data_IF_209205921405
#
_entry.id   IF_209205921405
#
_cell.length_a   1.000
_cell.length_b   1.000
_cell.length_c   1.000
_cell.angle_alpha   90.00
_cell.angle_beta   90.00
_cell.angle_gamma   90.00
#
_symmetry.space_group_name_H-M   'P 1'
#
loop_
_entity.id
_entity.type
_entity.pdbx_description
1 polymer ?
#
# COMPACT_ATOMS: atom_id res chain seq x y z
N UNK A 1 2.87 0.75 -14.47
CA UNK A 1 2.75 -0.36 -13.26
C UNK A 1 2.37 0.49 -12.11
N UNK A 2 0.97 -0.03 -11.37
CA UNK A 2 0.95 0.54 -10.09
C UNK A 2 0.88 2.33 -9.62
N UNK A 3 0.54 2.39 -10.83
CA UNK A 3 0.31 4.33 -10.58
C UNK A 3 -0.46 5.03 -10.07
N UNK A 4 -1.54 4.22 -8.95
CA UNK A 4 -2.62 4.59 -8.29
C UNK A 4 -2.14 4.82 -6.54
N UNK A 5 -3.82 5.00 -5.84
CA UNK A 5 -3.58 4.95 -4.32
C UNK A 5 -2.95 3.52 -3.94
N UNK A 6 -3.33 2.61 -4.47
CA UNK A 6 -2.75 1.31 -4.34
C UNK A 6 -1.29 1.25 -4.08
N UNK A 7 -0.40 1.57 -3.96
CA UNK A 7 0.69 1.62 -4.73
C UNK A 7 1.63 2.80 -4.33
N UNK A 8 1.07 3.72 -4.54
CA UNK A 8 2.14 4.98 -4.98
C UNK A 8 2.63 5.62 -3.43
N UNK A 9 1.66 5.81 -2.88
CA UNK A 9 2.14 6.67 -1.52
C UNK A 9 2.59 5.83 -0.42
N UNK A 10 2.79 4.22 -0.70
CA UNK A 10 3.74 3.29 -0.28
C UNK A 10 4.89 3.40 -0.80
N UNK A 11 5.50 3.10 -1.82
CA UNK A 11 6.55 2.99 -2.84
C UNK A 11 7.12 4.29 -3.09
N UNK A 12 6.42 5.09 -3.04
CA UNK A 12 7.39 6.75 -2.97
C UNK A 12 7.44 7.12 -1.45
N UNK A 13 6.42 6.94 -0.53
CA UNK A 13 6.98 6.86 1.08
C UNK A 13 8.06 6.60 1.45
N UNK A 14 8.69 5.05 0.84
CA UNK A 14 9.62 4.18 1.00
C UNK A 14 10.97 4.98 0.74
N UNK A 15 10.61 5.05 -0.98
CA UNK A 15 11.38 5.71 -1.37
C UNK A 15 12.07 7.55 -1.13
N UNK A 16 10.94 7.99 -0.43
CA UNK A 16 11.13 9.65 0.23
C UNK A 16 12.35 9.45 1.49
N UNK A 17 12.10 8.15 2.41
CA UNK A 17 12.46 8.10 3.78
C UNK A 17 13.64 7.29 3.23
N UNK A 18 14.19 6.53 2.45
CA UNK A 18 15.39 6.37 2.00
C UNK A 18 16.63 7.59 1.44
N UNK A 19 15.93 8.59 0.85
CA UNK A 19 16.02 9.44 0.61
C UNK A 19 16.86 10.59 1.37
N UNK A 20 16.24 10.83 2.91
CA UNK A 20 15.80 11.51 3.57
C UNK A 20 16.94 10.77 5.14
N UNK A 21 17.50 9.22 4.79
CA UNK A 21 18.17 8.26 5.97
C UNK A 21 19.04 7.97 4.95
N UNK A 22 20.27 8.30 5.89
CA UNK A 22 21.57 7.33 5.02
C UNK A 22 21.85 6.15 5.03
N UNK A 23 21.06 5.47 6.47
CA UNK A 23 21.51 4.04 6.44
C UNK A 23 20.64 2.88 5.63
N UNK A 24 21.16 1.97 5.42
CA UNK A 24 20.19 0.60 4.72
C UNK A 24 19.92 -0.64 6.14
N UNK A 25 19.02 -1.02 5.13
CA UNK A 25 17.90 -2.67 6.46
C UNK A 25 17.20 -2.15 7.54
N UNK A 26 17.05 -0.74 7.16
CA UNK A 26 15.43 -0.36 7.98
C UNK A 26 14.40 -1.46 8.19
N UNK A 27 13.66 -1.13 9.63
CA UNK A 27 12.43 -1.92 9.92
C UNK A 27 11.49 -0.70 9.37
N UNK A 28 10.77 -0.63 8.41
CA UNK A 28 9.60 0.34 8.48
C UNK A 28 8.29 0.06 8.17
N UNK A 29 7.64 0.13 9.11
CA UNK A 29 6.00 0.16 9.90
C UNK A 29 5.06 1.06 8.67
N UNK A 30 4.56 0.91 7.52
CA UNK A 30 3.75 1.76 7.46
C UNK A 30 2.05 1.20 8.35
N UNK A 31 2.19 2.37 8.36
CA UNK A 31 0.46 2.74 9.27
C UNK A 31 -0.52 3.72 8.48
N UNK A 32 -1.87 3.07 8.15
CA UNK A 32 -2.80 3.76 7.90
C UNK A 32 -3.08 4.37 9.16
N UNK A 33 -2.82 5.64 9.07
CA UNK A 33 -3.95 6.75 10.83
C UNK A 33 -4.84 7.82 10.50
N UNK A 34 -5.67 7.62 8.95
CA UNK A 34 -6.56 8.36 8.68
C UNK A 34 -7.10 8.16 7.06
N UNK A 35 -8.13 7.66 6.76
CA UNK A 35 -9.31 7.86 5.54
C UNK A 35 -10.19 8.07 5.58
N UNK A 36 -10.71 9.15 4.47
CA UNK A 36 -11.83 9.55 4.40
C UNK A 36 -12.05 9.37 2.45
N UNK A 37 -13.12 8.58 2.69
CA UNK A 37 -13.05 7.64 1.08
C UNK A 37 -13.63 6.11 0.84
N UNK A 38 -14.16 6.20 -0.60
CA UNK A 38 -14.44 4.44 -0.57
C UNK A 38 -13.76 4.11 -1.28
N UNK A 39 -13.99 2.60 -1.30
CA UNK A 39 -13.51 1.94 -2.18
C UNK A 39 -14.09 1.61 -3.98
N UNK A 40 -13.37 1.96 -4.57
CA UNK A 40 -14.20 1.88 -6.24
C UNK A 40 -14.54 0.34 -6.66
N UNK A 41 -15.93 0.42 -7.25
CA UNK A 41 -16.49 -0.91 -7.27
C UNK A 41 -15.16 -1.69 -8.06
N UNK A 42 -14.61 -1.24 -9.33
CA UNK A 42 -13.17 -1.73 -9.99
C UNK A 42 -12.38 -2.43 -9.68
N UNK A 43 -11.71 -1.64 -7.71
CA UNK A 43 -11.09 -2.39 -7.13
C UNK A 43 -12.30 -3.45 -6.64
N UNK A 44 -13.16 -3.40 -5.86
CA UNK A 44 -13.72 -4.77 -5.78
C UNK A 44 -13.90 -6.11 -6.77
N UNK A 45 -14.20 -5.34 -7.71
CA UNK A 45 -14.16 -6.49 -9.21
C UNK A 45 -12.80 -7.40 -9.45
N UNK A 46 -11.53 -6.31 -9.10
CA UNK A 46 -10.45 -6.73 -9.22
C UNK A 46 -10.11 -8.12 -8.37
N UNK A 47 -10.09 -7.44 -7.35
CA UNK A 47 -9.95 -8.24 -6.05
C UNK A 47 -10.51 -10.00 -6.11
N UNK A 48 -12.15 -9.50 -6.50
CA UNK A 48 -12.96 -10.76 -6.31
C UNK A 48 -12.18 -11.43 -7.35
N UNK A 49 -12.14 -11.24 -8.71
CA UNK A 49 -11.29 -12.18 -9.85
C UNK A 49 -9.97 -12.55 -9.05
N UNK A 50 -8.74 -11.93 -8.65
CA UNK A 50 -7.84 -12.26 -7.96
C UNK A 50 -7.62 -13.56 -7.04
N UNK A 51 -8.74 -13.22 -6.24
CA UNK A 51 -9.45 -14.18 -5.24
C UNK A 51 -9.68 -15.38 -6.04
N UNK A 52 -10.53 -15.13 -6.94
CA UNK A 52 -11.05 -16.76 -8.06
C UNK A 52 -10.11 -17.00 -8.57
N UNK A 53 -9.03 -16.57 -9.06
CA UNK A 53 -8.00 -17.10 -10.07
C UNK A 53 -7.06 -17.84 -8.92
N UNK A 54 -6.87 -16.81 -7.92
CA UNK A 54 -6.09 -17.90 -6.40
C UNK A 54 -6.74 -18.97 -6.27
N UNK A 55 -7.62 -19.46 -6.17
CA UNK A 55 -8.59 -20.65 -6.04
C UNK A 55 -8.47 -21.65 -7.10
N UNK A 56 -8.26 -21.35 -8.52
CA UNK A 56 -8.16 -22.51 -9.33
C UNK A 56 -6.76 -22.33 -9.77
N UNK A 57 -5.58 -21.88 -9.67
CA UNK A 57 -4.27 -21.85 -9.78
C UNK A 57 -3.43 -22.02 -8.57
N UNK A 58 -2.23 -22.21 -8.47
CA UNK A 58 -1.72 -22.89 -7.17
C UNK A 58 -0.80 -21.89 -7.50
N UNK A 59 -0.07 -21.60 -8.72
CA UNK A 59 0.80 -20.43 -8.66
C UNK A 59 0.54 -19.01 -8.25
N UNK A 60 -0.51 -19.08 -8.95
CA UNK A 60 -1.44 -17.84 -8.46
C UNK A 60 -1.25 -17.56 -7.12
N UNK A 61 -1.78 -18.26 -6.19
CA UNK A 61 -2.01 -18.64 -5.40
C UNK A 61 -0.65 -18.74 -4.54
N UNK A 62 0.65 -18.81 -4.28
CA UNK A 62 1.88 -18.80 -4.37
C UNK A 62 2.49 -17.53 -4.39
N UNK A 63 2.35 -17.05 -5.78
CA UNK A 63 2.69 -15.63 -5.90
C UNK A 63 1.88 -14.18 -5.04
N UNK A 64 0.43 -14.28 -4.63
CA UNK A 64 -0.18 -13.75 -3.49
C UNK A 64 0.30 -13.87 -2.76
N UNK A 65 0.37 -15.26 -1.68
CA UNK A 65 0.86 -15.74 -0.20
C UNK A 65 2.36 -15.65 -0.50
N UNK A 66 3.61 -15.39 -1.29
CA UNK A 66 5.02 -15.00 -0.98
C UNK A 66 5.04 -13.55 -0.76
N UNK A 67 5.68 -13.20 0.65
CA UNK A 67 5.81 -11.33 0.22
C UNK A 67 6.54 -11.08 -0.32
N UNK A 68 7.79 -12.06 -1.58
CA UNK A 68 8.40 -11.33 -2.29
C UNK A 68 8.07 -12.10 -3.57
N UNK A 69 6.73 -12.35 -3.88
CA UNK A 69 6.63 -12.65 -5.18
C UNK A 69 6.36 -12.10 -6.34
N UNK A 70 6.54 -10.89 -6.08
CA UNK A 70 6.58 -9.93 -7.56
C UNK A 70 8.03 -9.59 -7.72
N UNK A 71 9.06 -10.18 -6.98
CA UNK A 71 10.45 -9.47 -7.23
C UNK A 71 11.29 -10.80 -8.35
N UNK A 72 12.03 -10.07 -9.17
CA UNK A 72 13.01 -10.99 -9.98
C UNK A 72 13.06 -12.42 -9.52
N UNK A 73 13.16 -13.43 -10.41
CA UNK A 73 13.37 -14.42 -10.31
C UNK A 73 14.72 -14.88 -9.54
N UNK A 74 14.91 -15.52 -8.83
CA UNK A 74 16.25 -15.42 -7.98
C UNK A 74 16.18 -14.85 -7.16
N UNK A 75 15.17 -13.84 -6.52
CA UNK A 75 15.21 -12.93 -5.22
C UNK A 75 13.65 -13.04 -4.53
N UNK A 76 12.96 -14.01 -4.53
CA UNK A 76 11.75 -14.43 -3.77
C UNK A 76 12.22 -14.48 -2.52
N UNK A 77 12.83 -14.33 -1.99
CA UNK A 77 13.20 -14.60 -0.66
C UNK A 77 13.45 -13.49 0.00
N UNK A 78 13.48 -13.52 1.82
CA UNK A 78 13.92 -12.64 2.71
C UNK A 78 13.30 -12.90 3.90
N UNK A 79 13.33 -11.60 4.49
CA UNK A 79 13.19 -11.19 6.29
C UNK A 79 11.46 -11.24 6.82
N UNK A 80 10.93 -10.81 5.68
CA UNK A 80 9.48 -10.53 5.93
C UNK A 80 8.43 -11.92 5.84
N UNK A 81 7.56 -11.57 6.85
CA UNK A 81 6.59 -12.38 6.86
C UNK A 81 5.37 -12.06 6.25
N UNK A 82 4.34 -12.55 5.91
CA UNK A 82 3.52 -12.28 5.28
C UNK A 82 2.37 -11.57 6.29
N UNK A 83 1.55 -11.43 4.92
CA UNK A 83 0.62 -9.71 5.76
C UNK A 83 -0.45 -9.72 6.31
N UNK A 84 -0.62 -9.09 7.56
CA UNK A 84 -1.38 -9.28 8.82
C UNK A 84 -3.08 -9.52 8.17
N UNK A 85 -3.11 -10.72 8.70
CA UNK A 85 -4.51 -10.79 9.21
C UNK A 85 -5.63 -10.95 10.13
N UNK A 86 -5.21 -10.46 11.04
CA UNK A 86 -5.88 -10.30 12.18
C UNK A 86 -5.59 -9.18 13.20
N UNK A 87 -6.39 -8.72 14.22
CA UNK A 87 -6.42 -7.61 14.94
C UNK A 87 -5.43 -7.88 15.69
N UNK A 88 -4.23 -6.98 15.74
CA UNK A 88 -3.21 -7.21 16.56
C UNK A 88 -2.67 -6.10 17.71
N UNK A 89 -2.02 -6.34 18.77
CA UNK A 89 -1.19 -5.01 19.27
C UNK A 89 0.19 -4.98 18.85
N UNK A 90 0.07 -3.99 18.49
CA UNK A 90 1.84 -3.84 17.95
C UNK A 90 2.82 -3.06 19.14
N UNK A 91 3.99 -3.64 19.38
CA UNK A 91 4.40 -3.07 20.93
C UNK A 91 5.27 -2.38 20.36
N UNK A 92 5.68 -2.25 19.34
CA UNK A 92 6.73 -1.56 18.87
C UNK A 92 6.32 -0.17 18.82
N UNK A 93 5.00 -0.31 18.11
CA UNK A 93 4.22 1.54 18.07
C UNK A 93 3.27 1.49 19.41
N UNK A 94 3.07 0.36 20.05
CA UNK A 94 2.18 0.94 21.28
C UNK A 94 0.70 0.94 20.90
N UNK A 95 0.08 0.06 19.81
CA UNK A 95 -0.83 0.36 19.37
C UNK A 95 -1.83 -0.88 18.94
N UNK A 96 -3.19 -0.83 18.82
CA UNK A 96 -3.52 -1.80 18.08
C UNK A 96 -3.86 -1.74 16.67
N UNK A 97 -3.24 -2.73 15.91
CA UNK A 97 -3.65 -2.59 14.15
C UNK A 97 -4.44 -3.86 13.96
N UNK A 98 -4.68 -3.63 12.47
CA UNK A 98 -5.69 -4.22 11.96
C UNK A 98 -5.30 -4.46 10.36
N UNK A 99 -5.76 -5.15 10.01
CA UNK A 99 -5.58 -5.80 8.54
C UNK A 99 -5.27 -4.74 7.67
N UNK A 100 -4.76 -4.01 6.47
CA UNK A 100 -5.11 -3.42 5.90
C UNK A 100 -5.00 -3.79 4.27
N UNK A 101 -6.35 -3.61 3.67
CA UNK A 101 -6.94 -4.00 2.29
C UNK A 101 -5.81 -4.11 1.25
N UNK A 102 -4.83 -3.25 1.16
CA UNK A 102 -4.21 -3.13 0.11
C UNK A 102 -2.50 -3.66 0.22
N UNK A 103 -2.45 -3.97 1.84
CA UNK A 103 -0.55 -4.24 2.13
C UNK A 103 -0.60 -5.78 1.49
N UNK A 104 -1.67 -6.62 1.10
CA UNK A 104 -0.82 -7.58 -0.18
C UNK A 104 -0.71 -6.98 -1.26
N UNK A 105 -0.70 -6.05 -1.91
CA UNK A 105 -0.18 -5.61 -3.18
C UNK A 105 0.93 -4.79 -2.73
N UNK A 106 0.63 -3.34 -2.23
CA UNK A 106 1.85 -2.32 -1.73
C UNK A 106 3.04 -2.93 -1.24
N UNK A 107 3.31 -3.74 -0.24
CA UNK A 107 4.26 -4.52 0.59
C UNK A 107 5.20 -5.28 -0.79
N UNK A 108 4.43 -5.89 -1.64
CA UNK A 108 5.34 -6.50 -2.92
C UNK A 108 5.46 -5.65 -3.43
N UNK A 109 5.20 -4.41 -4.26
CA UNK A 109 5.75 -3.34 -4.96
C UNK A 109 7.01 -2.53 -4.46
N UNK A 110 6.79 -2.09 -3.08
CA UNK A 110 7.88 -1.62 -2.12
C UNK A 110 9.20 -2.54 -2.38
N UNK A 111 8.76 -3.85 -1.88
CA UNK A 111 9.99 -4.95 -1.74
C UNK A 111 10.48 -5.23 -3.47
N UNK A 112 9.41 -4.87 -4.93
CA UNK A 112 10.15 -5.05 -6.05
C UNK A 112 10.90 -4.04 -5.88
N UNK A 113 11.07 -3.28 -5.54
CA UNK A 113 11.76 -1.21 -5.95
C UNK A 113 12.88 -1.71 -5.34
N UNK A 114 13.03 -2.06 -4.35
CA UNK A 114 13.92 -2.20 -3.40
C UNK A 114 15.20 -3.35 -4.65
N UNK A 115 14.18 -4.56 -4.96
CA UNK A 115 14.98 -5.63 -5.90
C UNK A 115 15.61 -5.27 -7.20
N UNK A 116 14.63 -4.21 -7.39
CA UNK A 116 14.90 -3.81 -9.34
C UNK A 116 15.89 -2.63 -9.01
N UNK A 117 16.17 -2.17 -7.68
CA UNK A 117 17.39 -0.98 -7.40
C UNK A 117 18.39 -1.66 -7.12
N UNK A 118 18.56 -2.84 -6.93
CA UNK A 118 19.99 -3.56 -6.81
C UNK A 118 20.20 -3.54 -5.07
N UNK A 119 18.80 -3.96 -4.33
CA UNK A 119 18.87 -3.91 -2.96
C UNK A 119 19.22 -2.38 -2.28
N UNK A 120 19.02 -1.28 -3.31
CA UNK A 120 19.47 0.07 -2.70
C UNK A 120 18.98 0.19 -1.08
N UNK A 121 17.88 -0.38 -0.41
CA UNK A 121 17.08 -0.49 0.45
C UNK A 121 17.77 -1.41 1.58
N UNK A 122 18.97 -1.62 1.24
CA UNK A 122 19.44 -3.24 1.96
C UNK A 122 18.73 -4.34 1.43
N UNK A 123 19.47 -5.64 1.51
CA UNK A 123 19.37 -7.08 1.79
C UNK A 123 18.46 -7.20 2.65
N UNK A 124 18.58 -6.58 3.86
CA UNK A 124 17.91 -6.95 4.91
C UNK A 124 16.95 -5.99 5.59
N UNK A 125 16.26 -4.92 4.74
CA UNK A 125 14.92 -4.21 4.40
C UNK A 125 13.54 -5.35 4.99
N UNK A 126 13.16 -4.39 5.56
CA UNK A 126 11.97 -5.14 6.09
C UNK A 126 10.74 -4.11 5.89
N UNK A 127 9.86 -4.24 5.85
CA UNK A 127 8.30 -3.74 5.44
C UNK A 127 6.90 -4.41 5.61
N UNK A 128 6.20 -3.88 6.50
CA UNK A 128 5.09 -4.19 6.91
C UNK A 128 3.88 -3.07 6.50
N UNK A 129 2.35 -3.41 6.40
CA UNK A 129 2.04 -2.27 6.51
C UNK A 129 0.48 -2.72 7.36
N UNK A 130 -0.35 -1.77 8.12
CA UNK A 130 -1.86 -2.31 8.96
C UNK A 130 -2.04 -0.77 8.56
N UNK A 131 -3.63 -0.88 9.37
CA UNK A 131 -4.42 0.39 9.91
C UNK A 131 -4.10 0.32 11.80
N UNK A 132 -3.68 1.49 11.57
CA UNK A 132 -3.63 1.98 13.36
C UNK A 132 -4.92 2.17 13.82
N UNK A 133 -5.18 1.58 15.34
CA UNK A 133 -7.10 1.52 15.39
C UNK A 133 -6.97 2.31 16.74
N UNK A 134 -5.93 2.78 17.02
CA UNK A 134 -5.62 3.33 18.66
C UNK A 134 -5.20 2.94 19.87
N UNK A 135 -5.17 3.00 20.83
CA UNK A 135 -5.14 1.76 22.37
C UNK A 135 -6.06 1.59 22.75
N UNK A 136 -5.62 0.43 23.98
CA UNK A 136 -6.63 0.51 24.62
C UNK A 136 -8.27 -0.78 23.95
N UNK A 137 -9.23 -1.13 25.05
CA UNK A 137 -10.46 -2.04 24.34
C UNK A 137 -10.47 -1.15 23.37
N UNK A 138 -11.01 0.14 22.92
CA UNK A 138 -11.49 1.24 21.80
C UNK A 138 -10.53 0.34 20.95
N UNK A 139 -9.53 0.57 20.70
CA UNK A 139 -8.40 0.55 19.81
C UNK A 139 -8.72 -0.99 19.22
N UNK A 140 -8.98 -2.20 20.28
CA UNK A 140 -9.31 -3.41 19.61
C UNK A 140 -10.51 -3.62 19.40
N UNK A 141 -11.50 -2.87 19.28
CA UNK A 141 -13.06 -3.08 18.98
C UNK A 141 -12.87 -2.52 17.48
N UNK A 142 -12.22 -1.15 17.69
CA UNK A 142 -11.85 -0.56 15.99
C UNK A 142 -11.71 -1.55 15.02
N UNK A 143 -10.18 -2.02 15.20
CA UNK A 143 -10.05 -2.83 14.87
C UNK A 143 -10.62 -4.38 14.47
N UNK A 144 -11.43 -4.63 15.00
CA UNK A 144 -12.06 -5.92 14.73
C UNK A 144 -12.95 -5.56 13.78
N UNK A 145 -13.88 -4.11 14.13
CA UNK A 145 -14.96 -3.64 13.37
C UNK A 145 -14.34 -3.41 11.58
N UNK A 146 -13.10 -2.90 11.74
CA UNK A 146 -12.48 -2.71 10.27
C UNK A 146 -11.66 -3.88 9.81
N UNK A 147 -11.94 -5.08 10.01
CA UNK A 147 -11.59 -6.33 9.44
C UNK A 147 -12.87 -7.64 8.76
N UNK A 148 -13.82 -6.86 9.79
CA UNK A 148 -15.13 -7.62 9.69
C UNK A 148 -14.82 -7.96 7.60
N UNK A 149 -15.03 -6.42 6.94
CA UNK A 149 -15.44 -6.88 5.44
C UNK A 149 -14.08 -7.53 4.95
N UNK A 150 -13.51 -7.71 5.41
CA UNK A 150 -11.44 -8.47 4.60
C UNK A 150 -12.38 -9.81 5.18
N UNK A 151 -12.90 -10.40 6.10
CA UNK A 151 -13.21 -11.66 6.40
C UNK A 151 -14.51 -12.26 5.24
N UNK A 152 -15.14 -11.31 4.84
CA UNK A 152 -16.38 -11.40 3.72
C UNK A 152 -15.61 -11.46 2.03
N UNK A 153 -14.47 -10.34 2.14
CA UNK A 153 -13.98 -10.69 1.02
C UNK A 153 -13.01 -11.99 0.79
N UNK A 154 -12.37 -12.54 1.55
CA UNK A 154 -12.03 -13.55 1.70
C UNK A 154 -12.32 -14.76 1.65
N UNK A 155 -14.16 -14.70 1.56
CA UNK A 155 -15.12 -16.07 1.44
C UNK A 155 -14.84 -16.61 0.52
N UNK A 156 -15.14 -17.80 0.18
CA UNK A 156 -15.04 -19.12 -0.92
C UNK A 156 -15.90 -18.23 -2.03
N UNK A 157 -14.83 -18.27 -3.34
CA UNK A 157 -16.05 -17.90 -4.65
C UNK A 157 -17.36 -18.70 -4.39
N UNK A 158 -18.05 -18.35 -4.97
CA UNK A 158 -19.92 -18.77 -4.42
C UNK A 158 -20.43 -19.63 -3.14
N UNK A 159 -19.18 -19.46 -1.90
CA UNK A 159 -20.13 -19.07 -0.83
C UNK A 159 -21.32 -18.52 -0.65
N UNK A 160 -22.47 -18.56 0.20
CA UNK A 160 -23.39 -17.95 0.81
C UNK A 160 -22.78 -16.42 1.13
N UNK A 161 -21.65 -16.60 1.96
CA UNK A 161 -21.03 -15.43 2.59
C UNK A 161 -20.84 -14.60 1.40
N UNK A 162 -20.26 -14.92 0.07
CA UNK A 162 -19.28 -14.68 -1.30
C UNK A 162 -20.96 -13.76 -2.01
N UNK A 163 -21.55 -14.64 -1.60
CA UNK A 163 -23.08 -14.06 -2.35
C UNK A 163 -23.55 -12.72 -1.75
N UNK A 164 -23.97 -12.76 -0.72
CA UNK A 164 -24.34 -11.82 0.52
C UNK A 164 -23.22 -10.48 -0.27
N UNK A 165 -21.96 -10.62 0.28
CA UNK A 165 -21.28 -9.60 0.24
C UNK A 165 -20.98 -8.89 -1.26
N UNK A 166 -21.51 -9.84 -2.51
CA UNK A 166 -21.64 -9.30 -4.00
C UNK A 166 -22.61 -8.03 -4.59
N UNK A 167 -23.57 -8.64 -3.29
CA UNK A 167 -24.95 -7.76 -3.42
C UNK A 167 -25.06 -6.40 -2.87
N UNK A 168 -23.90 -6.12 -1.95
CA UNK A 168 -23.91 -5.07 -0.71
C UNK A 168 -22.73 -4.68 -1.52
N UNK A 169 -21.87 -4.76 -2.13
CA UNK A 169 -20.53 -4.29 -2.71
C UNK A 169 -20.89 -3.57 -4.04
N UNK A 170 -20.26 -2.18 -3.83
CA UNK A 170 -20.22 -1.30 -5.31
C UNK A 170 -20.22 -2.33 -6.57
N UNK A 171 -20.85 -1.75 -7.20
CA UNK A 171 -20.52 -2.23 -8.56
C UNK A 171 -19.74 -1.65 -9.58
N UNK A 172 -18.90 -2.38 -11.04
CA UNK A 172 -18.32 -1.62 -11.47
C UNK A 172 -18.36 -0.31 -12.21
N UNK A 173 -18.21 0.61 -12.00
CA UNK A 173 -18.19 1.95 -12.27
C UNK A 173 -18.88 2.81 -11.60
N UNK A 174 -19.22 2.14 -10.15
CA UNK A 174 -19.77 2.72 -8.97
C UNK A 174 -18.68 3.43 -8.19
N UNK A 175 -18.66 4.17 -7.20
CA UNK A 175 -17.57 4.79 -6.04
C UNK A 175 -17.86 5.92 -5.48
N UNK A 176 -17.55 7.01 -4.98
CA UNK A 176 -17.71 8.29 -4.73
C UNK A 176 -18.14 9.20 -4.83
N UNK A 177 -19.22 10.19 -4.70
CA UNK A 177 -19.64 11.03 -5.36
C UNK A 177 -18.96 12.11 -5.83
N UNK A 178 -19.04 13.58 -6.39
CA UNK A 178 -18.38 14.98 -6.51
C UNK A 178 -17.65 15.01 -4.86
N UNK A 179 -18.82 15.11 -4.44
CA UNK A 179 -18.50 15.70 -2.86
C UNK A 179 -17.62 15.11 -1.76
N UNK A 180 -17.92 13.39 -2.36
CA UNK A 180 -17.31 12.11 -1.44
C UNK A 180 -15.48 12.39 -1.66
N UNK A 181 -15.28 12.28 -2.89
CA UNK A 181 -14.57 12.60 -3.74
C UNK A 181 -13.24 14.47 -3.47
N UNK A 182 -13.48 14.84 -3.28
CA UNK A 182 -13.53 16.48 -3.23
C UNK A 182 -12.80 16.73 -1.63
N UNK A 183 -14.07 15.78 -0.61
CA UNK A 183 -13.68 16.11 0.52
C UNK A 183 -12.96 14.91 1.59
N UNK A 184 -12.69 14.04 0.75
CA UNK A 184 -11.79 12.69 1.23
C UNK A 184 -10.46 13.49 1.00
N UNK A 185 -10.03 12.08 1.78
CA UNK A 185 -8.59 12.46 2.27
C UNK A 185 -7.55 11.09 2.78
N UNK A 186 -6.80 10.74 2.50
CA UNK A 186 -5.47 9.77 3.19
C UNK A 186 -4.13 10.25 4.11
N UNK A 187 -3.65 9.47 5.04
CA UNK A 187 -2.74 10.45 5.91
C UNK A 187 -1.90 8.52 6.45
N UNK A 188 -1.14 8.58 5.87
CA UNK A 188 -0.02 7.31 6.42
C UNK A 188 1.15 7.82 7.12
N UNK A 189 1.17 6.72 7.97
CA UNK A 189 2.72 7.45 8.92
C UNK A 189 3.71 5.90 8.94
N UNK A 190 4.52 6.59 8.48
CA UNK A 190 6.11 5.63 8.60
C UNK A 190 7.10 5.68 9.77
N UNK A 191 6.98 4.38 10.74
CA UNK A 191 7.63 4.31 11.90
C UNK A 191 8.82 3.75 11.11
N UNK A 192 10.17 4.09 11.20
CA UNK A 192 10.94 3.47 10.39
C UNK A 192 12.34 3.18 12.05
N UNK A 193 12.79 1.68 12.02
CA UNK A 193 13.70 1.82 13.13
C UNK A 193 15.39 1.06 12.31
N UNK A 194 15.86 1.67 12.65
CA UNK A 194 17.42 1.06 12.41
C UNK A 194 18.20 0.49 12.83
N UNK A 195 19.23 -0.56 12.81
CA UNK A 195 19.30 -1.83 13.63
C UNK A 195 20.04 -1.15 14.74
N UNK A 196 20.28 0.11 15.28
CA UNK A 196 20.70 0.06 16.43
C UNK A 196 19.22 0.24 17.34
N UNK A 197 17.63 0.53 17.13
CA UNK A 197 16.97 0.74 17.56
C UNK A 197 16.35 2.33 17.32
N UNK A 198 16.71 2.99 17.11
CA UNK A 198 16.37 4.60 16.88
C UNK A 198 15.35 4.76 15.67
N UNK A 199 14.61 5.69 16.20
CA UNK A 199 13.18 5.88 15.66
C UNK A 199 13.40 6.59 15.15
N UNK A 200 12.65 6.90 13.54
CA UNK A 200 12.27 8.29 12.83
C UNK A 200 10.70 8.05 12.80
N UNK A 201 10.37 9.24 12.09
CA UNK A 201 8.63 9.05 11.91
C UNK A 201 8.61 9.95 10.59
N UNK A 202 7.74 9.07 9.56
CA UNK A 202 7.63 10.39 8.69
C UNK A 202 6.11 10.32 7.99
N UNK A 203 5.61 11.23 7.51
CA UNK A 203 3.95 10.66 7.38
C UNK A 203 4.18 11.46 5.44
N UNK A 204 3.17 10.46 4.82
CA UNK A 204 2.70 10.95 3.75
C UNK A 204 0.60 11.10 3.55
N UNK A 205 0.63 12.23 2.94
CA UNK A 205 -1.04 12.43 2.81
C UNK A 205 -1.91 12.85 1.67
N UNK A 206 -2.97 12.36 1.23
CA UNK A 206 -3.29 13.34 0.28
C UNK A 206 -4.40 13.94 0.49
N UNK A 207 -4.67 14.87 -0.49
CA UNK A 207 -6.36 15.97 -0.05
C UNK A 207 -7.52 15.41 -0.39
N UNK A 208 -7.61 14.41 -1.29
CA UNK A 208 -8.76 13.78 -2.18
C UNK A 208 -8.91 12.39 -1.33
N UNK A 209 -9.99 12.17 -1.79
CA UNK A 209 -10.39 10.18 -1.74
C UNK A 209 -9.40 9.28 -2.44
N UNK A 210 -9.22 8.69 -1.65
CA UNK A 210 -8.14 7.42 -2.10
C UNK A 210 -8.46 6.52 -3.27
N UNK A 211 -10.17 6.32 -3.63
CA UNK A 211 -10.44 6.04 -4.44
C UNK A 211 -10.59 6.01 -5.89
N UNK A 212 -10.43 7.21 -6.31
CA UNK A 212 -11.06 7.99 -7.33
C UNK A 212 -10.20 9.30 -7.00
N UNK A 213 -10.56 10.17 -6.15
CA UNK A 213 -9.81 11.52 -6.29
C UNK A 213 -8.24 11.85 -6.44
N UNK A 214 -7.14 11.55 -5.55
CA UNK A 214 -6.01 10.92 -5.58
C UNK A 214 -5.72 9.98 -6.30
N UNK A 215 -5.97 8.73 -6.59
CA UNK A 215 -5.57 8.16 -8.09
C UNK A 215 -5.66 8.60 -9.24
N UNK A 216 -6.45 9.25 -9.68
CA UNK A 216 -6.48 10.16 -10.94
C UNK A 216 -5.64 11.10 -11.32
N UNK A 217 -5.37 11.88 -10.22
CA UNK A 217 -3.97 12.85 -9.74
C UNK A 217 -2.83 12.15 -9.72
N UNK A 218 -2.19 11.15 -9.49
CA UNK A 218 -1.23 10.18 -9.43
C UNK A 218 -0.81 9.48 -10.33
N UNK A 219 -2.06 8.87 -11.13
CA UNK A 219 -2.10 8.24 -12.51
C UNK A 219 -1.48 9.25 -13.20
N UNK A 220 -2.49 10.44 -13.73
CA UNK A 220 -2.47 11.54 -14.59
C UNK A 220 -0.98 11.95 -14.39
N UNK A 221 -0.30 12.58 -12.87
CA UNK A 221 1.27 12.64 -13.08
C UNK A 221 1.84 12.42 -13.83
N UNK A 222 1.99 10.71 -13.37
CA UNK A 222 2.90 9.69 -13.33
C UNK A 222 2.91 9.57 -15.01
N UNK A 223 1.93 9.61 -15.53
CA UNK A 223 1.80 9.83 -16.82
C UNK A 223 2.44 11.15 -18.05
N UNK A 224 2.31 11.81 -17.55
CA UNK A 224 2.69 13.44 -17.62
C UNK A 224 4.65 13.14 -17.56
N UNK A 225 5.14 12.44 -16.38
CA UNK A 225 6.31 12.63 -15.64
C UNK A 225 6.80 11.07 -16.93
N UNK A 226 6.23 10.30 -17.00
CA UNK A 226 6.81 8.88 -18.15
C UNK A 226 7.30 9.85 -19.47
N UNK A 227 6.02 10.50 -20.20
CA UNK A 227 5.73 11.33 -21.12
C UNK A 227 6.69 12.67 -21.30
N UNK A 228 7.16 13.37 -20.40
CA UNK A 228 7.95 14.58 -20.43
C UNK A 228 9.22 14.81 -19.88
N UNK A 229 9.37 13.96 -18.97
CA UNK A 229 10.59 14.34 -17.91
C UNK A 229 11.19 13.59 -18.51
N UNK A 230 12.68 14.05 -18.14
CA UNK A 230 13.95 13.06 -18.64
C UNK A 230 14.05 12.14 -17.29
N UNK A 231 14.04 10.70 -17.90
CA UNK A 231 14.01 9.51 -16.84
C UNK A 231 15.30 8.53 -17.73
N UNK A 232 15.72 8.43 -16.92
CA UNK A 232 16.89 6.91 -16.96
C UNK A 232 16.20 5.87 -17.49
N UNK A 233 16.94 5.19 -18.94
CA UNK A 233 16.64 4.33 -20.10
C UNK A 233 16.59 2.83 -19.31
N UNK A 234 15.00 2.74 -18.62
CA UNK A 234 14.64 1.18 -17.97
C UNK A 234 13.83 1.07 -18.38
N UNK A 235 13.53 -0.76 -18.61
CA UNK A 235 12.87 -1.21 -19.43
C UNK A 235 11.97 -2.55 -18.33
N UNK A 236 10.73 -2.58 -18.94
CA UNK A 236 9.86 -4.04 -18.58
C UNK A 236 8.69 -3.54 -17.34
N UNK A 237 8.63 -4.87 -16.45
CA UNK A 237 7.29 -4.22 -15.44
C UNK A 237 8.15 -3.29 -14.51
N UNK A 238 8.15 -2.32 -13.99
CA UNK A 238 8.70 -1.35 -13.39
C UNK A 238 7.64 -1.18 -11.93
N UNK A 239 7.88 -0.78 -10.69
CA UNK A 239 7.42 0.36 -9.98
C UNK A 239 7.76 1.77 -10.51
N UNK A 240 6.55 2.35 -9.43
CA UNK A 240 6.52 3.57 -9.69
C UNK A 240 8.00 4.66 -8.99
N UNK A 241 8.56 4.37 -7.74
CA UNK A 241 9.46 4.74 -7.35
C UNK A 241 10.76 4.24 -8.22
N UNK A 242 10.97 2.80 -8.71
CA UNK A 242 11.91 2.65 -9.57
C UNK A 242 12.01 3.52 -10.99
N UNK A 243 11.01 3.66 -11.33
CA UNK A 243 10.76 3.96 -13.05
C UNK A 243 11.75 5.70 -13.05
N UNK A 244 10.77 6.25 -12.15
CA UNK A 244 10.67 7.37 -12.15
C UNK A 244 10.92 8.68 -11.16
N UNK A 245 11.28 7.79 -9.62
CA UNK A 245 12.01 7.99 -9.14
C UNK A 245 11.77 9.78 -8.26
N UNK A 246 12.72 10.83 -8.26
CA UNK A 246 12.64 12.25 -7.57
C UNK A 246 11.86 12.80 -8.43
N UNK A 247 11.68 12.27 -9.92
CA UNK A 247 10.63 13.23 -10.88
C UNK A 247 9.31 13.21 -10.13
N UNK A 248 8.48 12.05 -9.97
CA UNK A 248 7.61 11.45 -9.66
C UNK A 248 6.94 12.61 -8.38
N UNK A 249 8.22 12.05 -7.61
CA UNK A 249 7.67 12.31 -6.30
C UNK A 249 7.75 14.15 -6.18
N UNK A 250 8.48 14.46 -7.00
CA UNK A 250 8.47 16.46 -6.90
C UNK A 250 6.96 16.61 -7.46
N UNK A 251 6.25 16.07 -8.65
CA UNK A 251 5.05 16.28 -9.59
C UNK A 251 4.23 16.37 -8.27
N UNK A 252 3.98 14.93 -7.86
CA UNK A 252 2.97 14.16 -7.08
C UNK A 252 2.68 15.35 -5.43
N UNK A 253 3.87 16.08 -5.30
CA UNK A 253 4.11 17.43 -3.95
C UNK A 253 3.33 18.43 -5.01
N UNK A 254 3.68 18.78 -5.93
CA UNK A 254 4.15 19.82 -6.28
C UNK A 254 1.83 20.20 -7.36
N UNK A 255 1.98 19.24 -7.77
CA UNK A 255 0.72 19.01 -8.47
C UNK A 255 -1.05 17.96 -8.09
N UNK A 256 -0.31 16.95 -7.44
CA UNK A 256 -1.41 16.34 -7.02
C UNK A 256 -1.86 15.79 -5.64
N UNK A 257 -1.32 16.85 -4.63
CA UNK A 257 -2.07 17.41 -3.38
C UNK A 257 -1.36 16.36 -2.29
N UNK A 258 -0.16 15.85 -2.86
CA UNK A 258 0.38 14.78 -1.78
C UNK A 258 1.31 15.70 -0.59
N UNK A 259 1.58 15.43 0.01
CA UNK A 259 2.74 15.46 1.16
C UNK A 259 3.58 14.46 1.29
N UNK A 260 4.91 14.94 1.74
CA UNK A 260 6.24 13.90 1.91
C UNK A 260 6.41 14.63 3.12
N UNK A 261 6.80 14.31 4.75
CA UNK A 261 7.03 14.87 5.42
C UNK A 261 7.98 13.59 6.41
N UNK A 262 8.93 14.23 7.25
CA UNK A 262 9.87 13.99 8.67
C UNK A 262 9.29 14.57 9.49
N UNK A 263 8.37 13.74 10.57
CA UNK A 263 7.82 14.46 11.91
C UNK A 263 8.77 14.44 13.17
N UNK A 264 9.40 13.37 13.31
CA UNK A 264 10.51 12.68 14.09
C UNK A 264 11.73 12.26 13.53
#
# INVERSE_FOLDING_TARGET
NSCGFDSVPSDLGVYYIHKNISKKNLYIKMRVTGAKGTYSGGTYASMQNIIKEAYKDMEVRKSLTNPYGLNPKGQQDGLDKRDLRSVKYDKKIKSWISPFLMAGINTRIVRRSNALSNFSYGKKFQYDEAVMTGKGVKGRLNGIILAIPLIFLAAKPGSFINKIFNIISPKPGQGPNKKERENGYFSFRFFVFDQEGNESIFKVTGDKDPGYGSTSKMLAESAVCLAKDKLDDKYGVLTPSYAMGKNILNRLISKAGLTFNKIK
#
